data_IF_401108403422
#
_entry.id   IF_401108403422
#
_cell.length_a   1.000
_cell.length_b   1.000
_cell.length_c   1.000
_cell.angle_alpha   90.00
_cell.angle_beta   90.00
_cell.angle_gamma   90.00
#
_symmetry.space_group_name_H-M   'P 1'
#
loop_
_entity.id
_entity.type
_entity.pdbx_description
1 polymer ?
#
# COMPACT_ATOMS: atom_id res chain seq x y z
N UNK A 1 -5.35 32.46 38.14
CA UNK A 1 -5.13 32.30 36.68
C UNK A 1 -5.12 30.80 36.24
N UNK A 2 -4.13 30.37 36.47
CA UNK A 2 -4.13 29.13 36.48
C UNK A 2 -5.46 28.34 36.24
N UNK A 3 -5.93 27.99 37.21
CA UNK A 3 -7.33 27.03 37.20
C UNK A 3 -8.58 27.74 36.15
N UNK A 4 -8.07 28.88 35.30
CA UNK A 4 -9.36 29.24 34.22
C UNK A 4 -8.82 28.40 33.37
N UNK A 5 -7.53 28.33 33.18
CA UNK A 5 -6.95 27.97 31.85
C UNK A 5 -6.91 26.35 31.52
N UNK A 6 -6.66 25.78 32.52
CA UNK A 6 -7.40 24.18 32.73
C UNK A 6 -8.52 24.07 32.33
N UNK A 7 -9.50 24.74 32.66
CA UNK A 7 -11.21 24.12 32.05
C UNK A 7 -11.16 24.64 30.42
N UNK A 8 -10.51 25.65 29.92
CA UNK A 8 -10.45 26.03 28.43
C UNK A 8 -9.61 25.01 27.85
N UNK A 9 -9.08 24.39 28.20
CA UNK A 9 -7.94 22.98 27.73
C UNK A 9 -8.60 22.00 28.04
N UNK A 10 -9.41 21.37 28.97
CA UNK A 10 -10.18 20.11 29.13
C UNK A 10 -11.27 20.36 28.46
N UNK A 11 -12.02 21.13 27.87
CA UNK A 11 -12.91 21.37 27.36
C UNK A 11 -13.10 21.57 25.69
N UNK A 12 -11.86 21.98 25.32
CA UNK A 12 -11.08 21.78 23.60
C UNK A 12 -10.79 20.25 23.68
N UNK A 13 -10.37 19.71 24.49
CA UNK A 13 -10.02 18.40 24.67
C UNK A 13 -10.94 17.49 24.62
N UNK A 14 -11.68 18.10 25.31
CA UNK A 14 -13.42 16.80 25.33
C UNK A 14 -14.21 16.78 23.18
N UNK A 15 -13.83 18.45 23.01
CA UNK A 15 -14.65 18.57 21.93
C UNK A 15 -13.91 18.04 20.70
N UNK A 16 -12.61 18.17 20.81
CA UNK A 16 -11.36 17.18 19.69
C UNK A 16 -11.34 15.76 19.65
N UNK A 17 -11.51 15.15 21.14
CA UNK A 17 -12.08 13.54 21.57
C UNK A 17 -13.41 13.43 20.84
N UNK A 18 -14.57 13.96 20.77
CA UNK A 18 -15.89 14.20 19.87
C UNK A 18 -15.74 14.02 19.06
N UNK A 19 -14.64 14.92 18.01
CA UNK A 19 -14.90 14.89 16.93
C UNK A 19 -13.60 13.60 16.04
N UNK A 20 -12.75 13.30 17.10
CA UNK A 20 -12.41 12.19 16.15
C UNK A 20 -12.83 10.53 16.52
N UNK A 21 -13.59 10.37 17.27
CA UNK A 21 -14.70 9.73 17.64
C UNK A 21 -15.56 9.28 17.03
N UNK A 22 -16.59 10.43 16.28
CA UNK A 22 -17.06 10.62 15.26
C UNK A 22 -16.46 10.49 14.10
N UNK A 23 -14.92 10.82 13.59
CA UNK A 23 -14.55 10.23 12.15
C UNK A 23 -14.43 8.98 12.81
N UNK A 24 -13.40 8.09 13.65
CA UNK A 24 -13.52 6.62 13.60
C UNK A 24 -14.78 5.98 13.28
N UNK A 25 -15.61 6.37 14.31
CA UNK A 25 -16.79 5.69 13.44
C UNK A 25 -17.40 5.44 12.37
N UNK A 26 -17.30 6.87 11.63
CA UNK A 26 -17.87 7.23 10.42
C UNK A 26 -17.09 6.13 9.79
N UNK A 27 -15.85 5.65 9.89
CA UNK A 27 -15.11 5.13 9.04
C UNK A 27 -15.42 3.58 8.92
N UNK A 28 -16.02 3.49 10.00
CA UNK A 28 -16.09 2.09 10.85
C UNK A 28 -17.26 1.48 10.25
N UNK A 29 -18.44 2.30 9.98
CA UNK A 29 -19.33 1.88 10.14
C UNK A 29 -20.42 2.59 9.16
N UNK A 30 -20.05 3.55 8.22
CA UNK A 30 -20.84 4.91 7.37
C UNK A 30 -21.62 5.69 7.96
N UNK A 31 -22.20 5.36 9.21
CA UNK A 31 -23.48 6.44 10.02
C UNK A 31 -22.93 6.68 11.38
N UNK A 32 -23.16 7.52 11.70
CA UNK A 32 -22.96 8.16 13.34
C UNK A 32 -23.92 8.56 14.01
N UNK A 33 -24.45 7.85 15.07
CA UNK A 33 -25.21 8.39 16.00
C UNK A 33 -24.72 8.96 17.50
N UNK A 34 -25.79 9.71 17.85
CA UNK A 34 -25.15 10.76 19.42
C UNK A 34 -25.33 9.49 20.52
N UNK A 35 -26.06 8.77 20.07
CA UNK A 35 -25.87 7.53 21.21
C UNK A 35 -24.37 6.49 20.74
N UNK A 36 -23.95 6.26 19.36
CA UNK A 36 -22.84 5.42 19.47
C UNK A 36 -21.42 6.30 19.92
N UNK A 37 -21.81 7.58 19.86
CA UNK A 37 -20.84 8.81 20.38
C UNK A 37 -20.81 8.50 21.74
N UNK A 38 -22.07 8.35 22.42
CA UNK A 38 -22.51 8.32 24.03
C UNK A 38 -21.70 6.86 24.54
N UNK A 39 -22.07 5.92 24.00
CA UNK A 39 -21.31 4.29 24.03
C UNK A 39 -19.32 4.26 23.82
N UNK A 40 -18.74 4.92 22.78
CA UNK A 40 -17.55 4.69 22.43
C UNK A 40 -17.13 5.45 23.60
N UNK A 41 -17.52 6.95 23.98
CA UNK A 41 -16.79 8.03 24.48
C UNK A 41 -17.25 7.66 26.44
N UNK A 42 -18.09 6.88 26.67
CA UNK A 42 -18.37 6.07 27.85
C UNK A 42 -18.99 7.32 28.23
N UNK A 43 -19.91 8.47 27.77
CA UNK A 43 -20.71 9.07 28.03
C UNK A 43 -21.84 9.08 28.54
N UNK A 44 -22.84 9.83 29.11
CA UNK A 44 -24.13 10.17 29.09
C UNK A 44 -24.99 10.38 27.92
N UNK A 45 -25.68 10.41 27.44
CA UNK A 45 -26.23 10.54 26.01
C UNK A 45 -26.86 11.94 26.48
N UNK A 46 -27.00 12.18 27.76
CA UNK A 46 -27.44 14.10 28.21
C UNK A 46 -26.23 14.66 27.78
N UNK A 47 -25.00 14.39 28.09
CA UNK A 47 -23.95 15.17 28.14
C UNK A 47 -23.46 15.27 26.70
N UNK A 48 -23.50 14.20 25.89
CA UNK A 48 -23.05 13.92 24.61
C UNK A 48 -23.82 14.93 23.76
N UNK A 49 -25.35 14.70 23.57
CA UNK A 49 -26.43 16.15 23.22
C UNK A 49 -25.84 17.16 23.41
N UNK A 50 -25.64 17.44 24.62
CA UNK A 50 -25.60 18.99 24.91
C UNK A 50 -23.61 19.05 24.10
N UNK A 51 -22.55 18.30 24.09
CA UNK A 51 -21.23 18.49 23.67
C UNK A 51 -21.44 18.44 21.89
N UNK A 52 -22.45 17.89 21.35
CA UNK A 52 -22.85 17.89 19.99
C UNK A 52 -23.65 19.08 19.72
N UNK A 53 -24.36 19.90 20.23
CA UNK A 53 -24.92 21.09 20.74
C UNK A 53 -23.60 22.01 19.91
N UNK A 54 -22.89 21.86 21.16
CA UNK A 54 -21.71 22.72 20.99
C UNK A 54 -21.16 22.94 19.70
N UNK A 55 -20.48 21.74 19.42
CA UNK A 55 -19.60 21.17 18.04
C UNK A 55 -20.73 22.24 16.84
N UNK A 56 -21.73 21.74 17.05
CA UNK A 56 -22.79 22.46 15.68
C UNK A 56 -23.00 24.05 15.68
N UNK A 57 -23.22 24.26 17.39
CA UNK A 57 -22.82 26.19 17.43
C UNK A 57 -21.62 26.42 17.05
N UNK A 58 -20.58 25.92 16.99
CA UNK A 58 -19.13 26.50 16.53
C UNK A 58 -19.11 25.86 14.94
N UNK A 59 -19.90 25.06 14.48
CA UNK A 59 -19.86 25.12 12.97
C UNK A 59 -18.94 23.38 12.61
N UNK A 60 -18.62 23.10 13.30
CA UNK A 60 -18.36 21.53 13.08
C UNK A 60 -18.93 20.31 12.73
N UNK A 61 -20.03 20.21 13.50
CA UNK A 61 -21.05 19.03 12.51
C UNK A 61 -22.12 20.23 12.42
N UNK A 62 -22.77 19.61 10.87
CA UNK A 62 -24.39 20.26 10.73
C UNK A 62 -25.36 19.82 12.02
N UNK A 63 -26.16 21.24 11.51
CA UNK A 63 -27.25 21.00 12.81
C UNK A 63 -28.46 19.40 12.47
N UNK A 64 -28.62 19.02 13.83
CA UNK A 64 -29.53 18.10 14.30
C UNK A 64 -30.62 18.47 13.61
N UNK A 65 -31.64 18.10 13.21
CA UNK A 65 -33.41 18.40 12.44
C UNK A 65 -33.91 18.42 13.73
N UNK A 66 -34.95 19.84 14.21
CA UNK A 66 -36.15 19.41 15.16
C UNK A 66 -37.10 18.94 14.53
N UNK A 67 -37.19 17.44 15.36
CA UNK A 67 -38.84 16.87 14.94
C UNK A 67 -39.66 17.95 15.54
N UNK A 68 -40.91 17.80 14.26
CA UNK A 68 -41.87 18.53 14.67
C UNK A 68 -42.25 17.18 15.93
N UNK A 69 -43.18 17.96 17.39
CA UNK A 69 -43.55 17.13 18.63
C UNK A 69 -43.02 17.52 19.39
N UNK A 70 -41.77 18.46 19.56
CA UNK A 70 -40.92 18.40 20.76
C UNK A 70 -39.97 16.94 21.64
N UNK A 71 -40.08 15.73 20.93
CA UNK A 71 -38.43 15.15 21.34
C UNK A 71 -38.12 15.09 20.22
N UNK A 72 -36.49 15.09 20.90
CA UNK A 72 -35.59 14.90 20.08
C UNK A 72 -35.35 13.43 19.64
N UNK A 73 -35.03 13.41 18.04
CA UNK A 73 -35.16 11.47 17.91
C UNK A 73 -33.50 10.61 17.50
N UNK A 74 -33.26 9.77 18.41
CA UNK A 74 -32.30 9.35 18.74
C UNK A 74 -32.01 8.09 16.75
N UNK A 75 -32.60 8.88 16.06
CA UNK A 75 -32.13 8.38 14.89
C UNK A 75 -31.74 9.32 13.57
N UNK A 76 -31.27 10.07 14.13
CA UNK A 76 -30.56 10.97 13.22
C UNK A 76 -29.42 11.01 12.98
N UNK A 77 -28.65 10.57 11.85
CA UNK A 77 -26.98 10.48 11.83
C UNK A 77 -26.51 12.14 12.01
N UNK A 78 -25.37 11.79 12.30
CA UNK A 78 -24.22 13.14 12.24
C UNK A 78 -23.72 13.35 11.36
N UNK A 79 -23.62 14.44 10.66
CA UNK A 79 -22.19 15.03 9.37
C UNK A 79 -21.55 16.06 9.94
N UNK A 80 -20.28 15.38 9.83
CA UNK A 80 -19.15 16.80 9.54
C UNK A 80 -19.66 18.22 8.23
N UNK A 81 -19.24 19.31 8.86
CA UNK A 81 -18.82 20.39 8.23
C UNK A 81 -17.73 20.16 7.43
N UNK A 82 -17.36 20.88 6.26
CA UNK A 82 -15.63 20.55 6.13
C UNK A 82 -14.68 20.69 6.89
N UNK A 83 -15.04 22.09 7.63
CA UNK A 83 -14.22 22.42 8.70
C UNK A 83 -13.92 21.30 9.56
N UNK A 84 -15.34 20.98 10.60
CA UNK A 84 -15.46 20.26 11.24
C UNK A 84 -14.51 18.78 10.75
N UNK A 85 -14.76 18.22 9.65
CA UNK A 85 -13.94 17.07 9.69
C UNK A 85 -12.22 17.16 8.79
N UNK A 86 -12.54 18.04 8.69
CA UNK A 86 -10.80 18.65 8.53
C UNK A 86 -9.93 19.23 9.78
N UNK A 87 -10.59 19.32 10.61
CA UNK A 87 -10.22 19.20 12.48
C UNK A 87 -10.25 17.77 12.68
N UNK A 88 -11.11 17.15 12.98
CA UNK A 88 -11.30 15.53 12.78
C UNK A 88 -10.20 14.70 12.47
N UNK A 89 -9.92 15.37 11.01
CA UNK A 89 -8.19 14.63 10.38
C UNK A 89 -7.28 15.07 11.09
N UNK A 90 -6.86 16.47 11.20
CA UNK A 90 -6.06 16.56 11.64
C UNK A 90 -5.61 16.22 13.22
N UNK A 91 -6.72 15.71 13.91
CA UNK A 91 -6.23 15.36 15.04
C UNK A 91 -6.05 13.80 15.18
N UNK A 92 -6.51 13.02 14.38
CA UNK A 92 -6.49 11.75 14.20
C UNK A 92 -5.47 11.14 13.37
N UNK A 93 -4.70 11.98 12.74
CA UNK A 93 -3.17 12.17 11.78
C UNK A 93 -2.12 12.55 13.25
N UNK A 94 -2.70 13.24 14.07
CA UNK A 94 -1.63 13.77 14.93
C UNK A 94 -1.61 12.33 16.09
N UNK A 95 -2.71 11.75 16.46
CA UNK A 95 -3.05 10.41 17.02
C UNK A 95 -1.72 9.60 16.80
N UNK A 96 -2.26 9.20 15.30
CA UNK A 96 -1.32 7.88 14.65
C UNK A 96 0.00 8.64 14.11
N UNK A 97 0.69 9.99 14.17
CA UNK A 97 1.89 10.17 14.15
C UNK A 97 2.63 9.96 15.48
N UNK A 98 2.25 9.83 16.69
CA UNK A 98 2.07 9.74 18.11
C UNK A 98 2.68 8.16 18.77
N UNK A 99 1.63 7.87 18.03
CA UNK A 99 1.35 6.05 17.91
C UNK A 99 2.37 5.28 17.51
N UNK A 100 2.27 5.63 16.20
CA UNK A 100 3.61 4.87 15.76
C UNK A 100 5.11 5.14 15.90
N UNK A 101 5.01 6.51 16.84
CA UNK A 101 6.87 7.12 17.54
C UNK A 101 6.49 6.24 18.45
N UNK A 102 5.64 6.08 19.49
CA UNK A 102 5.80 4.95 20.46
C UNK A 102 6.02 3.89 20.18
N UNK A 103 5.23 3.40 19.41
CA UNK A 103 5.38 1.47 18.85
C UNK A 103 6.79 1.46 18.33
N UNK A 104 7.24 2.64 17.72
CA UNK A 104 8.67 2.67 17.55
C UNK A 104 10.01 2.35 18.33
N UNK A 105 9.50 3.32 19.97
CA UNK A 105 9.95 2.90 20.59
C UNK A 105 9.97 1.81 21.75
N UNK A 106 8.90 0.97 21.22
CA UNK A 106 8.87 -0.50 22.41
C UNK A 106 7.72 -0.57 22.97
N UNK A 107 6.80 0.56 22.54
CA UNK A 107 5.87 0.48 23.85
C UNK A 107 4.60 -0.29 23.22
N UNK A 108 4.06 -1.15 23.77
CA UNK A 108 3.20 -2.20 23.09
C UNK A 108 1.73 -1.14 22.34
N UNK A 109 1.21 -1.98 21.82
CA UNK A 109 0.44 -0.69 20.66
C UNK A 109 -1.07 -0.55 21.48
N UNK A 110 -1.15 -1.05 22.54
CA UNK A 110 -2.89 -0.84 23.35
C UNK A 110 -2.00 0.55 24.25
N UNK A 111 -1.04 -0.17 24.97
CA UNK A 111 -0.77 1.45 25.66
C UNK A 111 0.14 2.54 24.78
N UNK A 112 0.51 2.30 23.37
CA UNK A 112 0.48 3.27 22.76
C UNK A 112 -0.32 3.80 22.24
N UNK A 113 -1.21 3.38 21.78
CA UNK A 113 -2.81 4.18 21.90
C UNK A 113 -3.29 4.70 22.72
N UNK A 114 -3.55 4.71 23.77
CA UNK A 114 -3.81 5.11 25.10
C UNK A 114 -3.28 6.36 25.26
N UNK A 115 -1.61 6.17 25.12
CA UNK A 115 -0.78 7.60 25.34
C UNK A 115 -0.76 8.47 24.39
N UNK A 116 -1.00 7.96 23.29
CA UNK A 116 -0.82 8.91 22.06
C UNK A 116 -2.28 9.94 21.78
N UNK A 117 -3.47 9.21 22.55
CA UNK A 117 -4.96 9.89 22.66
C UNK A 117 -4.40 11.15 24.09
N UNK A 118 -3.61 10.86 24.83
CA UNK A 118 -3.18 11.78 26.05
C UNK A 118 -2.43 12.72 25.67
N UNK A 119 -1.08 12.26 25.08
CA UNK A 119 -0.11 12.91 24.30
C UNK A 119 -0.75 14.34 23.33
N UNK A 120 -1.97 14.01 22.62
CA UNK A 120 -2.17 14.54 21.20
C UNK A 120 -2.19 15.89 21.64
N UNK A 121 -3.19 16.32 22.40
CA UNK A 121 -4.26 17.86 23.18
C UNK A 121 -2.87 18.41 23.80
N UNK A 122 -2.03 17.64 24.04
CA UNK A 122 -0.70 18.75 25.28
C UNK A 122 0.28 19.30 24.01
N UNK A 123 0.69 18.44 22.58
CA UNK A 123 1.74 19.30 22.23
C UNK A 123 1.79 19.59 20.80
N UNK A 124 2.25 20.86 20.67
CA UNK A 124 2.35 21.70 19.55
C UNK A 124 2.53 21.02 18.22
N UNK A 125 1.81 21.80 16.90
CA UNK A 125 2.02 21.42 16.15
C UNK A 125 3.25 21.51 15.40
N UNK A 126 4.28 22.25 15.54
CA UNK A 126 5.94 22.12 15.58
C UNK A 126 6.46 21.28 15.84
N UNK A 127 6.14 20.35 17.40
CA UNK A 127 6.83 19.05 17.97
C UNK A 127 6.13 17.96 17.22
N UNK A 128 4.74 17.88 17.10
CA UNK A 128 4.75 16.51 16.03
C UNK A 128 4.91 15.91 14.61
N UNK A 129 5.66 17.75 14.21
CA UNK A 129 6.11 17.35 13.14
C UNK A 129 7.26 16.97 13.33
N UNK A 130 8.80 17.50 14.01
CA UNK A 130 9.73 16.76 14.68
C UNK A 130 9.36 15.57 15.01
N UNK A 131 8.44 15.15 15.76
CA UNK A 131 8.28 13.72 15.81
C UNK A 131 7.95 13.01 14.20
N UNK A 132 7.28 13.47 13.46
CA UNK A 132 7.62 12.86 12.00
C UNK A 132 8.78 12.83 11.57
N UNK A 133 9.33 13.68 11.63
CA UNK A 133 10.44 14.00 11.12
C UNK A 133 11.67 12.89 11.54
N UNK A 134 11.79 12.88 12.60
CA UNK A 134 12.21 11.32 13.64
C UNK A 134 11.95 10.37 12.86
N UNK A 135 10.83 10.22 13.00
CA UNK A 135 9.97 8.67 12.97
C UNK A 135 10.04 8.38 11.11
N UNK A 136 10.42 9.24 10.47
CA UNK A 136 10.70 9.05 8.56
C UNK A 136 12.46 8.83 8.88
N UNK A 137 13.29 9.48 9.39
CA UNK A 137 14.85 9.06 9.50
C UNK A 137 14.85 7.92 10.24
N UNK A 138 14.32 7.66 11.26
CA UNK A 138 14.29 5.99 12.13
C UNK A 138 14.02 5.05 10.88
N UNK A 139 12.71 5.26 10.43
CA UNK A 139 12.69 3.86 9.45
C UNK A 139 13.31 3.84 7.93
N UNK A 140 14.27 5.45 7.60
CA UNK A 140 15.42 5.03 6.78
C UNK A 140 16.85 4.68 7.15
N UNK A 141 17.03 4.63 8.25
CA UNK A 141 18.17 4.01 9.06
C UNK A 141 17.71 2.44 9.73
N UNK A 142 17.11 2.64 10.14
CA UNK A 142 16.43 1.00 10.81
C UNK A 142 15.87 -0.26 9.98
N UNK A 143 15.16 0.32 8.75
CA UNK A 143 14.18 -0.89 8.54
C UNK A 143 12.69 -0.88 8.84
N UNK A 144 11.77 -0.78 7.80
CA UNK A 144 10.19 -0.85 8.57
C UNK A 144 10.00 -0.82 9.62
N UNK A 145 10.57 -2.29 9.65
CA UNK A 145 10.06 -2.80 11.30
C UNK A 145 10.61 -3.18 12.28
N UNK A 146 11.82 -2.19 12.71
CA UNK A 146 13.05 -2.45 13.43
C UNK A 146 12.49 -1.47 14.77
N UNK A 147 12.57 -2.04 15.84
CA UNK A 147 11.91 -1.40 17.23
C UNK A 147 12.82 -0.66 17.84
N UNK A 148 12.72 0.27 18.79
CA UNK A 148 14.21 1.16 19.18
C UNK A 148 14.62 -0.08 20.30
N UNK A 149 14.42 -0.83 21.04
CA UNK A 149 15.21 -1.48 22.31
C UNK A 149 15.83 -2.67 21.32
N UNK A 150 15.29 -3.40 20.21
CA UNK A 150 15.70 -4.60 19.30
C UNK A 150 17.08 -3.58 18.64
N UNK A 151 16.84 -2.07 18.21
CA UNK A 151 17.90 -1.75 17.49
C UNK A 151 19.05 -1.06 18.81
N UNK A 152 18.78 -0.85 19.93
CA UNK A 152 19.56 -0.09 21.35
C UNK A 152 20.17 -1.71 21.64
N UNK A 153 19.24 -2.92 21.78
CA UNK A 153 20.30 -3.85 22.30
C UNK A 153 21.48 -4.71 21.12
N UNK A 154 20.73 -4.50 19.59
CA UNK A 154 21.81 -4.74 18.26
C UNK A 154 22.91 -3.19 18.71
N UNK A 155 22.83 -2.20 19.11
CA UNK A 155 23.82 -1.14 19.12
C UNK A 155 24.53 -1.55 19.89
N UNK A 156 23.72 -1.88 21.70
CA UNK A 156 24.44 -2.52 22.75
C UNK A 156 25.59 -3.40 22.53
N UNK A 157 25.14 -4.73 21.77
CA UNK A 157 26.14 -5.89 21.31
C UNK A 157 27.12 -5.44 20.32
N UNK A 158 27.12 -4.46 19.08
CA UNK A 158 28.29 -3.59 18.73
C UNK A 158 29.06 -3.49 19.71
N UNK A 159 28.49 -2.73 20.65
CA UNK A 159 29.08 -1.68 21.29
C UNK A 159 30.17 -2.87 22.52
N UNK A 160 29.74 -3.74 22.71
CA UNK A 160 30.05 -4.60 23.55
C UNK A 160 31.49 -5.36 22.89
N UNK A 161 30.79 -5.80 21.78
CA UNK A 161 31.98 -6.54 20.42
C UNK A 161 32.99 -5.58 20.68
N UNK A 162 32.87 -4.28 20.56
CA UNK A 162 33.84 -2.83 20.10
C UNK A 162 35.01 -2.50 21.38
N UNK A 163 33.96 -3.24 22.63
CA UNK A 163 34.91 -2.61 23.93
C UNK A 163 35.85 -3.85 23.86
N UNK A 164 35.17 -5.55 23.61
CA UNK A 164 36.49 -6.20 23.73
C UNK A 164 37.68 -6.24 22.87
N UNK A 165 37.23 -5.38 21.70
CA UNK A 165 38.52 -5.07 20.65
C UNK A 165 39.18 -3.95 21.23
N UNK A 166 39.01 -3.43 22.36
CA UNK A 166 40.14 -2.06 22.93
C UNK A 166 40.97 -2.87 23.58
N UNK A 167 40.69 -4.03 24.57
CA UNK A 167 41.01 -4.94 25.46
C UNK A 167 42.53 -5.73 24.89
N UNK A 168 42.29 -5.82 23.00
CA UNK A 168 43.00 -6.76 23.14
C UNK A 168 44.70 -6.05 22.38
N UNK A 169 44.92 -7.10 22.43
CA UNK A 169 46.82 -6.70 22.01
C UNK A 169 46.82 -6.51 20.67
N UNK A 170 47.87 -5.86 20.26
CA UNK A 170 47.89 -5.60 18.84
C UNK A 170 48.20 -6.72 17.64
N UNK A 171 48.52 -7.98 18.17
CA UNK A 171 48.68 -9.00 17.81
C UNK A 171 47.22 -9.65 17.78
N UNK A 172 46.24 -9.55 18.58
CA UNK A 172 44.94 -10.31 18.50
C UNK A 172 44.41 -8.76 17.82
N UNK A 173 44.34 -7.78 17.27
CA UNK A 173 43.72 -6.86 16.50
C UNK A 173 43.79 -7.22 15.28
N UNK A 174 45.30 -7.65 15.17
CA UNK A 174 45.55 -7.64 13.77
C UNK A 174 44.66 -9.30 13.65
N UNK A 175 44.73 -10.48 13.99
CA UNK A 175 43.85 -11.14 13.93
C UNK A 175 42.30 -11.47 13.62
N UNK A 176 42.00 -10.51 14.48
CA UNK A 176 40.53 -10.14 14.32
C UNK A 176 40.19 -9.36 13.23
N UNK A 177 40.85 -8.76 12.46
CA UNK A 177 40.70 -7.61 11.27
C UNK A 177 41.15 -8.37 10.14
N UNK A 178 42.03 -9.88 10.56
CA UNK A 178 42.19 -10.89 9.09
C UNK A 178 41.24 -11.69 8.91
N UNK A 179 40.38 -11.94 10.10
CA UNK A 179 39.14 -12.48 10.22
C UNK A 179 38.08 -11.85 9.64
N UNK A 180 37.84 -10.74 10.15
CA UNK A 180 36.81 -9.95 9.73
C UNK A 180 36.25 -9.66 8.55
N UNK A 181 37.51 -9.39 7.64
CA UNK A 181 38.24 -9.08 6.19
C UNK A 181 37.62 -10.53 5.74
N UNK A 182 37.42 -11.56 5.93
CA UNK A 182 37.35 -13.33 5.76
C UNK A 182 39.09 -14.08 5.47
N UNK A 183 39.97 -13.84 6.20
CA UNK A 183 41.38 -14.40 6.43
C UNK A 183 41.92 -13.50 5.63
N UNK A 184 43.32 -14.14 5.15
CA UNK A 184 44.53 -13.75 4.68
C UNK A 184 43.75 -13.41 2.87
N UNK A 185 42.50 -14.29 2.42
CA UNK A 185 42.17 -13.71 1.37
C UNK A 185 41.70 -12.85 0.73
N UNK A 186 40.75 -12.15 1.79
CA UNK A 186 39.91 -11.29 2.46
C UNK A 186 41.32 -9.97 2.35
N UNK A 187 42.07 -9.62 3.18
CA UNK A 187 43.34 -8.85 3.15
C UNK A 187 43.62 -8.69 1.55
N UNK A 188 43.84 -10.13 0.81
CA UNK A 188 44.41 -10.22 -0.55
C UNK A 188 43.29 -8.94 -1.64
N UNK A 189 42.18 -9.36 -1.51
CA UNK A 189 41.08 -8.89 -2.02
C UNK A 189 40.98 -7.25 -2.16
N UNK A 190 40.99 -7.14 -0.65
CA UNK A 190 40.80 -5.50 -0.04
C UNK A 190 42.11 -4.94 -1.08
N UNK A 191 43.70 -5.45 -0.71
CA UNK A 191 44.86 -4.91 -0.78
C UNK A 191 45.00 -4.50 -2.71
N UNK A 192 44.52 -5.46 -3.74
CA UNK A 192 43.64 -5.82 -4.65
C UNK A 192 43.06 -4.83 -5.23
N UNK A 193 41.71 -4.48 -4.29
CA UNK A 193 40.63 -3.62 -5.03
C UNK A 193 41.12 -1.86 -4.74
N UNK A 194 41.81 -1.65 -3.62
CA UNK A 194 43.03 -0.46 -3.61
C UNK A 194 44.19 0.11 -4.45
N UNK A 195 44.89 -1.12 -4.97
CA UNK A 195 45.73 -1.23 -6.00
C UNK A 195 44.79 -0.37 -6.73
N UNK A 196 43.69 -1.42 -7.75
CA UNK A 196 42.79 -0.87 -8.86
C UNK A 196 42.75 0.15 -8.68
N UNK A 197 41.71 0.38 -7.68
CA UNK A 197 41.27 2.31 -7.46
C UNK A 197 42.38 3.40 -7.45
N UNK A 198 44.00 2.38 -7.38
CA UNK A 198 45.19 4.01 -7.51
C UNK A 198 45.10 4.68 -6.32
N UNK A 199 44.55 3.61 -4.68
CA UNK A 199 45.48 4.18 -3.59
C UNK A 199 43.44 4.24 -3.00
N UNK A 200 43.58 4.16 -1.17
CA UNK A 200 42.94 4.20 -0.84
C UNK A 200 41.81 5.12 -0.49
N UNK A 201 42.85 6.56 -0.75
CA UNK A 201 41.61 7.75 -0.98
C UNK A 201 41.38 7.68 -2.25
N UNK A 202 41.55 7.02 -3.17
CA UNK A 202 40.17 7.36 -4.32
C UNK A 202 39.40 6.00 -4.18
N UNK A 203 39.63 4.59 -3.72
CA UNK A 203 38.55 3.67 -3.06
C UNK A 203 37.45 4.35 -2.70
N UNK A 204 37.90 5.10 -1.55
CA UNK A 204 36.71 5.54 -0.71
C UNK A 204 36.10 6.68 -1.19
N UNK A 205 36.66 7.58 -2.10
CA UNK A 205 35.91 8.86 -2.88
C UNK A 205 35.28 8.50 -3.83
N UNK A 206 35.44 6.81 -4.54
CA UNK A 206 34.72 6.01 -5.55
C UNK A 206 33.55 5.49 -4.56
N UNK A 207 33.44 4.56 -3.14
CA UNK A 207 32.53 4.58 -2.28
C UNK A 207 31.43 5.78 -2.11
N UNK A 208 32.12 6.70 -1.89
CA UNK A 208 31.52 7.66 -1.30
C UNK A 208 30.19 7.70 -2.36
N UNK A 209 30.84 8.15 -3.54
CA UNK A 209 30.13 8.50 -4.89
C UNK A 209 29.18 7.62 -5.12
N UNK A 210 29.46 6.15 -5.14
CA UNK A 210 28.75 5.36 -5.18
C UNK A 210 27.54 5.47 -3.90
N UNK A 211 27.79 5.43 -3.14
CA UNK A 211 27.17 5.89 -1.82
C UNK A 211 25.65 7.34 -2.12
N UNK A 212 26.31 7.76 -2.61
CA UNK A 212 25.16 9.15 -3.14
C UNK A 212 24.32 9.17 -4.03
N UNK A 213 24.94 7.56 -4.89
CA UNK A 213 24.10 6.98 -6.08
C UNK A 213 23.11 6.15 -5.84
N UNK A 214 22.77 6.06 -4.27
CA UNK A 214 21.53 5.49 -4.21
C UNK A 214 22.77 3.67 -3.28
N UNK A 215 23.88 3.39 -3.72
CA UNK A 215 24.62 2.49 -3.18
C UNK A 215 25.14 1.31 -4.29
N UNK A 216 26.32 1.03 -4.24
CA UNK A 216 26.94 -0.48 -4.82
C UNK A 216 25.94 -1.18 -5.44
N UNK A 217 24.70 -1.71 -4.82
CA UNK A 217 23.98 -2.68 -5.16
C UNK A 217 23.01 -2.17 -6.58
N UNK A 218 22.54 -0.89 -6.45
CA UNK A 218 22.06 -0.28 -7.46
C UNK A 218 22.55 0.06 -8.79
N UNK A 219 24.29 0.28 -8.69
CA UNK A 219 24.85 0.63 -9.96
C UNK A 219 24.92 -1.17 -10.39
N UNK A 220 25.36 -1.85 -9.09
CA UNK A 220 25.35 -3.12 -10.17
C UNK A 220 23.86 -3.72 -10.71
N UNK A 221 22.87 -3.48 -10.28
CA UNK A 221 20.88 -3.39 -11.30
C UNK A 221 21.30 -2.42 -12.18
N UNK A 222 21.81 -1.44 -12.10
CA UNK A 222 21.50 0.04 -13.67
C UNK A 222 22.89 -1.11 -14.41
N UNK A 223 23.89 -1.70 -14.05
CA UNK A 223 24.66 -1.85 -15.10
C UNK A 223 24.34 -3.35 -15.44
N UNK A 224 23.26 -4.28 -14.73
CA UNK A 224 22.81 -5.58 -15.49
C UNK A 224 21.72 -4.73 -16.65
N UNK A 225 21.00 -3.86 -16.55
CA UNK A 225 20.13 -3.22 -17.09
C UNK A 225 20.30 -2.76 -18.10
N UNK A 226 21.21 -2.41 -18.14
CA UNK A 226 22.36 -1.63 -19.38
C UNK A 226 22.92 -2.62 -19.86
N UNK A 227 23.36 -3.93 -19.46
CA UNK A 227 23.72 -4.72 -20.03
C UNK A 227 22.78 -5.89 -21.36
N UNK A 228 21.80 -6.18 -20.56
CA UNK A 228 20.50 -6.74 -21.11
C UNK A 228 20.31 -5.53 -22.09
N UNK A 229 19.61 -4.70 -22.26
CA UNK A 229 19.49 -3.27 -23.23
C UNK A 229 20.61 -3.55 -24.64
N UNK A 230 21.90 -3.55 -24.05
CA UNK A 230 23.31 -3.72 -25.24
C UNK A 230 23.23 -5.07 -26.32
N UNK A 231 22.92 -6.25 -25.42
CA UNK A 231 22.47 -7.38 -26.04
C UNK A 231 21.38 -7.42 -26.78
N UNK A 232 20.18 -7.05 -26.44
CA UNK A 232 18.87 -6.60 -27.04
C UNK A 232 19.28 -5.79 -28.59
N UNK A 233 19.90 -4.84 -28.18
CA UNK A 233 20.37 -3.68 -29.51
C UNK A 233 20.93 -4.41 -30.54
N UNK A 234 22.43 -5.89 -29.84
CA UNK A 234 23.14 -6.14 -30.86
C UNK A 234 22.36 -7.18 -31.47
N UNK A 235 21.12 -8.21 -30.92
CA UNK A 235 20.56 -8.84 -31.48
C UNK A 235 19.57 -8.23 -32.33
N UNK A 236 19.40 -7.30 -32.63
CA UNK A 236 18.48 -6.29 -33.48
C UNK A 236 19.03 -5.81 -34.75
N UNK A 237 19.98 -5.86 -34.73
CA UNK A 237 21.21 -5.15 -35.84
C UNK A 237 21.76 -3.63 -34.73
N UNK A 238 21.77 -3.56 -33.98
CA UNK A 238 21.68 -2.22 -33.07
C UNK A 238 21.06 -1.33 -32.82
N UNK A 239 21.43 -0.16 -32.34
CA UNK A 239 20.39 0.91 -31.91
C UNK A 239 19.52 1.13 -33.08
N UNK A 240 19.54 0.90 -34.38
CA UNK A 240 18.75 1.60 -35.43
C UNK A 240 17.93 0.43 -35.72
N UNK A 241 17.90 -0.85 -35.35
CA UNK A 241 16.90 -2.22 -35.20
C UNK A 241 16.04 -2.09 -33.88
N UNK A 242 16.49 -1.87 -33.15
CA UNK A 242 16.27 -1.69 -31.77
C UNK A 242 14.67 -0.45 -32.19
N UNK A 243 15.18 0.77 -32.43
CA UNK A 243 14.16 1.90 -32.72
C UNK A 243 13.40 1.12 -33.81
N UNK A 244 14.05 0.29 -34.99
CA UNK A 244 12.68 -0.05 -35.83
C UNK A 244 11.03 -1.11 -35.07
N UNK A 245 11.97 -1.24 -34.00
CA UNK A 245 11.12 -2.40 -32.79
C UNK A 245 10.50 -2.09 -32.25
N UNK A 246 10.49 -0.73 -32.14
CA UNK A 246 9.61 0.05 -30.57
C UNK A 246 8.66 0.91 -31.98
N UNK A 247 9.00 1.12 -33.26
CA UNK A 247 8.10 1.72 -33.71
C UNK A 247 7.13 0.90 -34.37
N UNK A 248 7.40 -0.59 -34.37
CA UNK A 248 6.80 -1.33 -34.72
C UNK A 248 5.42 -1.66 -33.93
N UNK A 249 5.96 -1.48 -32.25
CA UNK A 249 5.59 -2.14 -30.93
C UNK A 249 4.77 -0.57 -30.62
N UNK A 250 5.09 0.48 -30.86
CA UNK A 250 3.98 1.18 -30.95
C UNK A 250 3.06 1.72 -32.02
N UNK A 251 3.09 1.33 -33.56
CA UNK A 251 2.58 1.29 -34.52
C UNK A 251 0.97 0.13 -34.12
N UNK A 252 1.39 -0.77 -32.98
CA UNK A 252 0.52 -2.07 -32.89
C UNK A 252 0.46 -1.61 -31.69
N UNK A 253 0.09 -0.47 -31.18
CA UNK A 253 -0.47 0.33 -30.25
C UNK A 253 0.05 -0.24 -28.21
N UNK A 254 1.56 -0.20 -28.58
CA UNK A 254 2.49 -0.55 -27.20
C UNK A 254 2.20 -0.70 -26.18
N UNK A 255 2.24 -0.26 -25.27
CA UNK A 255 1.84 -0.61 -23.64
C UNK A 255 0.25 -0.46 -23.32
N UNK A 256 0.03 -0.22 -23.82
CA UNK A 256 -2.09 -0.24 -23.56
C UNK A 256 -2.65 -0.95 -23.89
N UNK A 257 -2.41 -1.41 -25.81
CA UNK A 257 -2.69 -2.56 -25.85
C UNK A 257 -2.39 -3.89 -25.26
N UNK A 258 -1.02 -3.79 -24.78
CA UNK A 258 -0.46 -5.36 -24.04
C UNK A 258 -1.05 -5.27 -22.51
N UNK A 259 -1.57 -4.19 -21.95
CA UNK A 259 -2.14 -3.78 -20.73
C UNK A 259 -3.90 -3.95 -20.97
N UNK A 260 -4.61 -4.14 -22.21
CA UNK A 260 -5.57 -4.76 -22.38
C UNK A 260 -5.82 -6.35 -22.45
N UNK A 261 -4.69 -6.22 -23.01
CA UNK A 261 -4.72 -7.68 -23.73
C UNK A 261 -3.95 -8.70 -22.17
N UNK A 262 -3.86 -8.10 -21.19
CA UNK A 262 -2.99 -8.57 -19.73
C UNK A 262 -4.05 -8.57 -18.97
N UNK A 263 -4.99 -7.62 -19.34
CA UNK A 263 -5.76 -7.52 -18.42
C UNK A 263 -7.36 -8.39 -19.11
N UNK A 264 -7.50 -8.80 -20.43
CA UNK A 264 -8.47 -9.45 -20.88
C UNK A 264 -8.18 -10.96 -20.51
N UNK A 265 -6.96 -11.68 -20.39
CA UNK A 265 -6.15 -12.68 -20.15
C UNK A 265 -6.76 -12.94 -18.81
N UNK A 266 -6.42 -11.83 -17.57
CA UNK A 266 -6.68 -12.15 -16.47
C UNK A 266 -8.98 -12.11 -16.69
N UNK A 267 -9.36 -11.87 -17.25
CA UNK A 267 -11.27 -12.46 -17.37
C UNK A 267 -10.93 -13.15 -18.15
N UNK A 268 -10.66 -13.30 -18.85
CA UNK A 268 -10.64 -15.30 -19.76
C UNK A 268 -10.12 -16.23 -19.08
N UNK A 269 -9.34 -15.95 -18.04
CA UNK A 269 -8.31 -17.42 -17.21
C UNK A 269 -7.35 -17.79 -18.18
N UNK A 270 -6.83 -16.80 -18.22
CA UNK A 270 -5.67 -17.33 -18.88
C UNK A 270 -5.09 -16.89 -20.72
N UNK A 271 -4.19 -17.06 -21.46
CA UNK A 271 -3.85 -17.24 -22.94
C UNK A 271 -4.48 -18.64 -24.01
N UNK A 272 -4.38 -19.56 -23.29
CA UNK A 272 -4.94 -21.10 -23.61
C UNK A 272 -6.11 -21.05 -23.86
N UNK A 273 -7.18 -20.48 -22.65
CA UNK A 273 -8.17 -20.55 -22.92
C UNK A 273 -8.81 -19.45 -24.30
N UNK A 274 -8.30 -18.37 -23.87
CA UNK A 274 -8.35 -17.29 -25.45
C UNK A 274 -7.91 -18.37 -26.36
N UNK A 275 -7.08 -18.95 -27.06
CA UNK A 275 -6.18 -19.55 -28.33
C UNK A 275 -7.52 -20.75 -28.49
N UNK A 276 -8.26 -21.32 -27.19
CA UNK A 276 -9.18 -22.49 -27.78
C UNK A 276 -10.68 -21.72 -28.22
N UNK A 277 -10.78 -20.64 -27.46
CA UNK A 277 -12.34 -19.85 -27.48
C UNK A 277 -12.24 -19.09 -29.26
N UNK A 278 -10.39 -18.80 -29.29
CA UNK A 278 -10.35 -18.29 -30.93
C UNK A 278 -10.30 -19.24 -31.80
N UNK A 279 -10.27 -20.78 -31.27
CA UNK A 279 -9.79 -21.81 -32.52
C UNK A 279 -11.63 -22.24 -32.82
N UNK A 280 -12.20 -22.23 -31.45
CA UNK A 280 -13.51 -22.68 -32.07
C UNK A 280 -14.22 -21.43 -32.62
N UNK A 281 -13.94 -20.13 -32.50
CA UNK A 281 -14.85 -19.55 -33.45
C UNK A 281 -14.07 -19.69 -34.65
N UNK A 282 -12.33 -20.32 -35.12
CA UNK A 282 -12.09 -19.81 -36.36
C UNK A 282 -12.95 -21.26 -36.58
N UNK A 283 -13.53 -22.46 -36.14
CA UNK A 283 -13.97 -23.87 -36.46
C UNK A 283 -15.56 -23.12 -36.94
N UNK A 284 -16.29 -22.79 -36.11
CA UNK A 284 -17.50 -22.21 -36.27
C UNK A 284 -17.68 -21.18 -37.37
N UNK A 285 -16.75 -21.09 -38.31
CA UNK A 285 -16.65 -20.06 -39.53
C UNK A 285 -16.78 -18.74 -38.93
N UNK A 286 -15.72 -18.27 -38.30
CA UNK A 286 -15.93 -16.84 -37.43
C UNK A 286 -16.68 -16.42 -37.10
N UNK A 287 -16.33 -15.31 -36.45
CA UNK A 287 -16.98 -13.44 -35.24
C UNK A 287 -18.73 -13.81 -36.04
N UNK A 288 -18.59 -13.58 -37.63
CA UNK A 288 -20.32 -13.56 -38.30
C UNK A 288 -21.09 -14.86 -38.21
N UNK A 289 -20.40 -15.80 -38.61
CA UNK A 289 -21.12 -17.14 -38.36
C UNK A 289 -21.64 -17.48 -36.96
N UNK A 290 -20.58 -17.14 -35.95
CA UNK A 290 -21.24 -17.11 -34.47
C UNK A 290 -22.25 -15.92 -34.18
N UNK A 291 -22.09 -14.62 -34.40
CA UNK A 291 -23.58 -13.71 -34.57
C UNK A 291 -24.60 -14.29 -34.79
N UNK A 292 -24.53 -14.77 -36.32
CA UNK A 292 -25.83 -14.87 -36.73
C UNK A 292 -26.25 -16.49 -35.81
N UNK A 293 -25.55 -17.28 -35.47
CA UNK A 293 -26.29 -18.69 -34.66
C UNK A 293 -26.85 -17.96 -33.78
N UNK A 294 -25.97 -16.98 -32.98
CA UNK A 294 -26.36 -16.32 -31.53
C UNK A 294 -27.54 -15.87 -31.80
N UNK A 295 -27.73 -14.87 -32.60
CA UNK A 295 -29.15 -14.17 -33.09
C UNK A 295 -29.97 -14.59 -33.47
N UNK A 296 -30.11 -16.05 -34.25
CA UNK A 296 -30.96 -17.05 -34.75
C UNK A 296 -31.07 -17.61 -33.37
N UNK A 297 -30.70 -18.19 -32.70
CA UNK A 297 -30.57 -18.21 -30.92
C UNK A 297 -31.68 -17.55 -30.54
N UNK A 298 -31.36 -16.32 -29.96
CA UNK A 298 -32.26 -15.42 -29.65
C UNK A 298 -33.55 -15.03 -30.13
N UNK A 299 -33.63 -15.49 -31.53
CA UNK A 299 -35.13 -15.47 -32.20
C UNK A 299 -35.83 -17.06 -31.66
N UNK A 300 -35.21 -17.53 -31.70
CA UNK A 300 -35.88 -19.14 -31.37
C UNK A 300 -36.28 -19.62 -30.03
N UNK A 301 -35.51 -18.51 -28.83
CA UNK A 301 -35.94 -18.42 -27.70
C UNK A 301 -35.01 -19.27 -27.15
N UNK A 302 -33.39 -19.09 -27.34
CA UNK A 302 -32.66 -20.29 -26.55
C UNK A 302 -31.85 -20.99 -27.51
N UNK A 303 -30.41 -21.09 -27.10
CA UNK A 303 -29.35 -22.22 -27.58
C UNK A 303 -30.21 -23.96 -27.06
N UNK A 304 -30.64 -23.66 -26.47
CA UNK A 304 -31.63 -25.13 -25.68
C UNK A 304 -32.81 -25.51 -26.81
N UNK A 305 -33.53 -24.73 -26.92
CA UNK A 305 -34.75 -24.42 -28.13
C UNK A 305 -34.51 -25.33 -29.26
N UNK A 306 -33.26 -24.58 -30.05
CA UNK A 306 -32.55 -25.04 -31.07
C UNK A 306 -32.58 -26.11 -31.32
N UNK A 307 -31.35 -27.20 -30.00
CA UNK A 307 -30.80 -27.82 -29.64
C UNK A 307 -31.78 -29.27 -29.81
N UNK A 308 -32.86 -29.02 -28.75
CA UNK A 308 -34.11 -29.60 -29.22
C UNK A 308 -34.97 -29.79 -30.29
N UNK A 309 -35.15 -28.82 -31.00
CA UNK A 309 -35.71 -28.77 -32.40
C UNK A 309 -35.01 -29.70 -33.26
N UNK A 310 -33.81 -29.31 -33.64
CA UNK A 310 -32.58 -30.19 -34.49
C UNK A 310 -32.96 -31.50 -34.00
N UNK A 311 -32.66 -31.69 -32.18
CA UNK A 311 -32.73 -33.28 -32.23
C UNK A 311 -34.04 -33.62 -32.30
N UNK A 312 -35.25 -33.12 -32.67
CA UNK A 312 -36.58 -33.77 -33.11
C UNK A 312 -36.32 -34.30 -34.33
N UNK A 313 -36.15 -33.37 -35.33
CA UNK A 313 -35.35 -32.94 -36.49
C UNK A 313 -35.02 -34.59 -37.10
N UNK A 314 -33.38 -34.41 -36.29
CA UNK A 314 -32.97 -35.55 -36.38
C UNK A 314 -33.46 -37.04 -35.81
N UNK A 315 -34.46 -36.68 -35.09
CA UNK A 315 -35.45 -38.21 -34.76
C UNK A 315 -36.37 -38.11 -35.71
N UNK A 316 -36.74 -37.44 -36.56
CA UNK A 316 -37.45 -37.83 -37.45
C UNK A 316 -36.70 -37.95 -38.77
N UNK A 317 -36.02 -37.68 -39.21
CA UNK A 317 -34.87 -37.90 -40.02
C UNK A 317 -34.89 -39.72 -40.38
N UNK A 318 -34.22 -40.22 -38.60
CA UNK A 318 -33.95 -41.25 -37.91
C UNK A 318 -34.49 -42.42 -38.38
N UNK A 319 -36.00 -42.02 -38.32
CA UNK A 319 -37.34 -42.54 -38.36
C UNK A 319 -38.06 -42.68 -40.21
N UNK A 320 -37.61 -41.86 -40.41
CA UNK A 320 -38.03 -41.49 -41.99
C UNK A 320 -37.10 -42.93 -42.89
N UNK A 321 -35.85 -43.09 -42.39
CA UNK A 321 -34.61 -43.65 -43.10
C UNK A 321 -35.41 -45.32 -42.26
N UNK A 322 -35.66 -45.58 -41.26
CA UNK A 322 -36.14 -46.91 -40.86
C UNK A 322 -37.44 -47.09 -41.27
N UNK A 323 -38.17 -46.47 -41.70
CA UNK A 323 -39.67 -46.72 -42.35
C UNK A 323 -38.92 -46.99 -43.71
N UNK A 324 -38.24 -46.34 -44.53
CA UNK A 324 -37.55 -46.90 -46.08
C UNK A 324 -37.09 -48.16 -45.85
N UNK A 325 -36.77 -49.46 -45.73
CA UNK A 325 -35.87 -50.40 -45.06
C UNK A 325 -37.12 -51.73 -45.13
N UNK A 326 -37.83 -51.46 -45.29
CA UNK A 326 -39.51 -52.97 -45.15
C UNK A 326 -39.88 -52.72 -46.40
#
# INVERSE_FOLDING_TARGET
MVRFNQRAEAARQADENLLKAMLLLQLQRGSVYVSDLAEELGMNLSTTYSAVGKLTENGYIHPLEAKRGGRRSNKQALYFTPDGEALAQKILERHQIIQGWLIRLGVPVEEADEEACHIEHGITDNTVSLIQGHVKMATQVMGETACAPEVMEEMRRRMAEGQENLALTASEKMRHTIERLGGMEGIQRMSSLVARAGGEERLRGLLDTAEQLGGVEQLIRSREEIQELQDTARSRGGVEGLKKTLQVYDRSGGMEKINQLAAWEKKTGGLDQLERTMELEKKLGGKDTVKKLLSLSQRMGGVEKMLEILEQERKIWIRLLESTGN
#
